data_IF_430884516115
#
_entry.id   IF_430884516115
#
_cell.length_a   1.000
_cell.length_b   1.000
_cell.length_c   1.000
_cell.angle_alpha   90.00
_cell.angle_beta   90.00
_cell.angle_gamma   90.00
#
_symmetry.space_group_name_H-M   'P 1'
#
loop_
_entity.id
_entity.type
_entity.pdbx_description
1 polymer ?
#
# COMPACT_ATOMS: atom_id res chain seq x y z
N UNK A 1 14.98 -4.19 -16.78
CA UNK A 1 14.97 -5.20 -16.78
C UNK A 1 13.43 -5.80 -16.20
N UNK A 2 12.47 -5.46 -15.77
CA UNK A 2 10.97 -5.74 -15.20
C UNK A 2 10.06 -5.14 -16.20
N UNK A 3 10.31 -3.60 -16.85
CA UNK A 3 9.59 -3.00 -18.09
C UNK A 3 9.97 -3.86 -19.03
N UNK A 4 11.34 -4.30 -18.96
CA UNK A 4 11.52 -5.42 -20.46
C UNK A 4 10.56 -6.32 -20.55
N UNK A 5 10.36 -7.32 -19.77
CA UNK A 5 10.05 -8.44 -19.26
C UNK A 5 8.61 -8.77 -19.37
N UNK A 6 8.12 -6.86 -19.29
CA UNK A 6 6.74 -6.58 -19.31
C UNK A 6 5.80 -6.63 -20.29
N UNK A 7 7.01 -5.89 -21.32
CA UNK A 7 6.83 -5.19 -22.26
C UNK A 7 6.81 -6.66 -23.72
N UNK A 8 7.61 -7.70 -23.44
CA UNK A 8 7.35 -9.52 -23.78
C UNK A 8 6.47 -9.80 -23.28
N UNK A 9 5.97 -9.98 -22.51
CA UNK A 9 4.99 -10.70 -21.81
C UNK A 9 3.41 -10.15 -22.43
N UNK A 10 3.29 -8.83 -22.94
CA UNK A 10 2.58 -8.36 -23.55
C UNK A 10 2.14 -8.40 -24.82
N UNK A 11 3.44 -8.32 -25.44
CA UNK A 11 4.08 -8.95 -27.00
C UNK A 11 3.40 -10.66 -27.12
N UNK A 12 3.69 -10.73 -26.55
CA UNK A 12 3.15 -12.53 -26.31
C UNK A 12 1.57 -12.86 -26.26
N UNK A 13 1.00 -11.93 -25.54
CA UNK A 13 -0.25 -11.95 -25.00
C UNK A 13 -1.08 -11.57 -26.42
N UNK A 14 -0.36 -10.24 -26.91
CA UNK A 14 -0.98 -9.68 -28.04
C UNK A 14 -1.06 -11.18 -29.17
N UNK A 15 0.38 -11.62 -29.53
CA UNK A 15 0.68 -12.98 -30.63
C UNK A 15 -0.88 -13.92 -30.57
N UNK A 16 -1.04 -14.03 -29.24
CA UNK A 16 -1.79 -15.52 -29.20
C UNK A 16 -3.45 -14.77 -29.08
N UNK A 17 -3.45 -13.54 -28.83
CA UNK A 17 -5.04 -13.09 -29.16
C UNK A 17 -5.41 -12.75 -30.70
N UNK A 18 -4.38 -12.59 -31.78
CA UNK A 18 -4.59 -11.77 -32.82
C UNK A 18 -5.52 -13.54 -33.51
N UNK A 19 -4.91 -14.41 -33.12
CA UNK A 19 -5.20 -15.75 -34.13
C UNK A 19 -6.36 -16.24 -33.47
N UNK A 20 -6.84 -15.26 -32.57
CA UNK A 20 -8.57 -15.68 -32.05
C UNK A 20 -9.41 -14.43 -32.29
N UNK A 21 -9.39 -13.88 -32.79
CA UNK A 21 -10.32 -12.43 -32.98
C UNK A 21 -11.13 -12.35 -34.31
N UNK A 22 -11.02 -13.27 -35.36
CA UNK A 22 -11.38 -13.67 -36.06
C UNK A 22 -12.53 -14.60 -36.65
N UNK A 23 -13.76 -14.73 -34.74
CA UNK A 23 -14.94 -15.16 -34.49
C UNK A 23 -15.65 -13.70 -34.42
N UNK A 24 -16.29 -13.46 -35.71
CA UNK A 24 -17.49 -12.58 -35.62
C UNK A 24 -18.55 -12.89 -34.65
N UNK A 25 -19.04 -11.56 -33.79
CA UNK A 25 -20.38 -12.38 -33.03
C UNK A 25 -21.31 -12.27 -33.69
N UNK A 26 -21.54 -13.52 -34.16
CA UNK A 26 -23.48 -13.88 -34.59
C UNK A 26 -24.10 -13.85 -33.66
N UNK A 27 -25.03 -12.47 -33.97
CA UNK A 27 -25.87 -11.70 -33.13
C UNK A 27 -27.01 -11.40 -34.13
N UNK A 28 -27.66 -11.89 -34.64
CA UNK A 28 -28.96 -11.66 -35.29
C UNK A 28 -29.73 -10.76 -36.33
N UNK A 29 -28.76 -10.52 -37.03
CA UNK A 29 -29.33 -9.84 -38.77
C UNK A 29 -28.59 -10.61 -39.61
N UNK A 30 -29.01 -11.69 -39.81
CA UNK A 30 -28.05 -12.32 -41.18
C UNK A 30 -28.15 -11.41 -42.09
N UNK A 31 -27.16 -10.42 -42.29
CA UNK A 31 -26.71 -9.50 -43.71
C UNK A 31 -26.34 -10.46 -44.81
N UNK A 32 -26.92 -10.86 -45.67
CA UNK A 32 -26.63 -12.52 -46.82
C UNK A 32 -25.65 -11.27 -47.38
N UNK A 33 -24.22 -12.16 -47.00
CA UNK A 33 -22.99 -11.75 -48.25
C UNK A 33 -23.54 -12.55 -49.73
N UNK A 34 -23.45 -11.60 -50.46
CA UNK A 34 -23.41 -12.29 -51.63
C UNK A 34 -22.00 -12.16 -52.61
N UNK A 35 -21.75 -13.08 -52.57
CA UNK A 35 -19.77 -13.54 -53.40
C UNK A 35 -20.23 -13.28 -54.76
N UNK A 36 -19.77 -12.16 -55.57
CA UNK A 36 -19.77 -12.08 -56.94
C UNK A 36 -18.91 -12.75 -57.31
N UNK A 37 -19.32 -13.51 -59.08
CA UNK A 37 -18.42 -14.22 -59.61
C UNK A 37 -16.71 -13.75 -59.81
N UNK A 38 -16.73 -12.77 -59.21
CA UNK A 38 -15.50 -12.09 -59.47
C UNK A 38 -14.57 -12.43 -58.12
N UNK A 39 -15.10 -12.72 -56.90
CA UNK A 39 -14.69 -13.36 -55.78
C UNK A 39 -14.74 -11.97 -54.73
N UNK A 40 -15.60 -11.06 -55.28
CA UNK A 40 -16.15 -9.79 -54.69
C UNK A 40 -17.03 -10.05 -53.68
N UNK A 41 -17.12 -9.88 -52.21
CA UNK A 41 -18.12 -10.01 -51.27
C UNK A 41 -19.14 -8.69 -51.19
N UNK A 42 -19.97 -8.76 -51.67
CA UNK A 42 -21.02 -7.26 -51.60
C UNK A 42 -22.02 -7.93 -50.56
N UNK A 43 -22.74 -7.01 -49.73
CA UNK A 43 -23.89 -7.11 -48.87
C UNK A 43 -25.00 -6.67 -49.83
N UNK A 44 -26.03 -7.66 -49.66
CA UNK A 44 -27.27 -6.92 -50.21
C UNK A 44 -27.53 -5.48 -49.76
N UNK A 45 -28.47 -4.99 -50.41
CA UNK A 45 -28.59 -3.60 -50.10
C UNK A 45 -30.27 -4.03 -50.20
N UNK A 46 -30.82 -4.67 -50.14
CA UNK A 46 -31.99 -4.96 -50.90
C UNK A 46 -32.83 -4.85 -49.19
N UNK A 47 -32.57 -5.09 -48.03
CA UNK A 47 -32.85 -5.09 -46.54
C UNK A 47 -32.53 -3.91 -45.91
N UNK A 48 -33.63 -2.88 -45.87
CA UNK A 48 -33.45 -1.54 -45.23
C UNK A 48 -33.00 -1.71 -43.84
N UNK A 49 -32.96 -3.08 -42.86
CA UNK A 49 -32.21 -3.15 -41.37
C UNK A 49 -30.54 -3.12 -41.50
N UNK A 50 -30.25 -3.37 -42.79
CA UNK A 50 -28.51 -3.19 -42.48
C UNK A 50 -28.25 -2.57 -43.21
N UNK A 51 -28.73 -0.98 -43.86
CA UNK A 51 -28.16 0.15 -44.68
C UNK A 51 -27.90 0.66 -43.82
N UNK A 52 -28.36 0.75 -42.45
CA UNK A 52 -27.36 2.39 -41.52
C UNK A 52 -26.86 1.37 -40.51
N UNK A 53 -26.62 -0.07 -40.02
CA UNK A 53 -25.52 -0.34 -40.24
C UNK A 53 -24.18 -0.56 -40.77
N UNK A 54 -24.34 -0.63 -41.81
CA UNK A 54 -23.45 -0.60 -42.90
C UNK A 54 -22.63 0.96 -43.40
N UNK A 55 -23.89 1.45 -43.06
CA UNK A 55 -23.17 3.13 -43.29
C UNK A 55 -22.50 3.93 -42.31
N UNK A 56 -23.10 3.62 -40.81
CA UNK A 56 -21.96 3.60 -40.02
C UNK A 56 -20.75 3.27 -39.83
N UNK A 57 -20.34 1.42 -40.28
CA UNK A 57 -18.94 1.14 -40.42
C UNK A 57 -18.36 1.87 -41.62
N UNK A 58 -18.94 1.98 -42.88
CA UNK A 58 -17.93 2.19 -43.96
C UNK A 58 -17.71 3.52 -44.18
N UNK A 59 -18.44 4.58 -43.27
CA UNK A 59 -18.05 5.42 -43.08
C UNK A 59 -16.74 5.80 -42.22
N UNK A 60 -15.99 4.97 -41.18
CA UNK A 60 -15.01 4.54 -40.21
C UNK A 60 -14.41 4.55 -41.04
N UNK A 61 -13.61 3.39 -41.00
CA UNK A 61 -12.84 2.51 -41.91
C UNK A 61 -12.97 1.11 -42.60
N UNK A 62 -14.04 1.06 -43.63
CA UNK A 62 -14.29 -0.10 -44.49
C UNK A 62 -15.17 0.51 -46.34
N UNK A 63 -14.12 1.00 -46.80
CA UNK A 63 -14.58 0.56 -48.62
C UNK A 63 -12.73 0.28 -49.12
N UNK A 64 -12.97 -0.89 -49.49
CA UNK A 64 -11.79 -1.36 -49.79
C UNK A 64 -11.92 -0.90 -51.48
N UNK A 65 -11.27 0.16 -51.73
CA UNK A 65 -11.21 1.04 -52.93
C UNK A 65 -10.24 1.60 -52.68
N UNK A 66 -8.92 1.25 -53.69
CA UNK A 66 -7.80 1.52 -54.02
C UNK A 66 -7.70 3.06 -53.91
N UNK A 67 -6.34 3.02 -53.26
CA UNK A 67 -5.53 4.27 -53.38
C UNK A 67 -5.88 5.70 -53.36
N UNK A 68 -6.31 6.43 -52.25
CA UNK A 68 -6.15 8.30 -52.21
C UNK A 68 -6.19 8.17 -50.87
N UNK A 69 -5.11 8.98 -50.20
CA UNK A 69 -4.83 9.41 -48.91
C UNK A 69 -5.33 8.73 -47.45
N UNK A 70 -6.91 8.20 -47.42
CA UNK A 70 -7.36 7.90 -46.35
C UNK A 70 -7.09 6.39 -45.67
N UNK A 71 -5.94 5.94 -46.20
CA UNK A 71 -5.90 4.43 -46.04
C UNK A 71 -4.53 4.64 -44.93
N UNK A 72 -3.98 5.61 -45.01
CA UNK A 72 -2.82 6.48 -43.66
C UNK A 72 -3.59 6.43 -42.50
N UNK A 73 -4.69 7.15 -42.70
CA UNK A 73 -5.95 7.33 -41.41
C UNK A 73 -6.27 6.24 -40.87
N UNK A 74 -6.38 5.04 -41.54
CA UNK A 74 -7.22 4.20 -40.97
C UNK A 74 -6.26 3.07 -40.89
N UNK A 75 -4.93 3.21 -40.96
CA UNK A 75 -3.90 2.58 -40.36
C UNK A 75 -3.44 3.05 -38.99
N UNK A 76 -3.22 4.49 -39.06
CA UNK A 76 -3.12 4.89 -37.64
C UNK A 76 -4.27 4.92 -36.65
N UNK A 77 -5.80 4.70 -36.91
CA UNK A 77 -6.38 4.52 -36.12
C UNK A 77 -6.58 3.15 -35.74
N UNK A 78 -6.21 1.75 -36.46
CA UNK A 78 -6.10 0.71 -35.59
C UNK A 78 -5.17 0.61 -35.09
N UNK A 79 -4.03 0.96 -34.99
CA UNK A 79 -2.57 1.26 -34.36
C UNK A 79 -2.91 2.14 -33.19
N UNK A 80 -3.68 2.91 -33.17
CA UNK A 80 -4.03 3.77 -31.90
C UNK A 80 -4.73 3.12 -30.48
N UNK A 81 -5.98 2.17 -31.64
CA UNK A 81 -6.89 1.66 -30.71
C UNK A 81 -6.77 0.50 -30.28
N UNK A 82 -5.57 -0.41 -30.39
CA UNK A 82 -4.83 -1.53 -30.46
C UNK A 82 -3.87 -1.14 -29.03
N UNK A 83 -3.28 -0.27 -29.24
CA UNK A 83 -2.27 0.72 -27.97
C UNK A 83 -3.38 0.82 -26.70
N UNK A 84 -4.53 1.47 -26.98
CA UNK A 84 -5.31 1.90 -25.87
C UNK A 84 -5.74 0.53 -25.67
N UNK A 85 -6.42 -0.27 -26.04
CA UNK A 85 -6.84 -1.87 -25.37
C UNK A 85 -5.57 -2.37 -24.41
N UNK A 86 -4.76 -2.05 -25.19
CA UNK A 86 -3.40 -2.77 -24.27
C UNK A 86 -3.37 -2.01 -22.55
N UNK A 87 -3.16 -0.77 -22.87
CA UNK A 87 -2.96 0.51 -21.99
C UNK A 87 -4.48 0.02 -20.75
N UNK A 88 -5.27 -0.11 -21.64
CA UNK A 88 -6.84 -0.47 -21.07
C UNK A 88 -6.96 -1.77 -19.87
N UNK A 89 -6.48 -2.88 -20.56
CA UNK A 89 -6.24 -3.97 -20.14
C UNK A 89 -4.85 -4.22 -19.19
N UNK A 90 -3.76 -3.43 -19.32
CA UNK A 90 -2.66 -3.51 -18.57
C UNK A 90 -3.65 -2.56 -16.87
N UNK A 91 -4.32 -1.17 -16.97
CA UNK A 91 -4.76 -0.62 -15.80
C UNK A 91 -6.02 -1.63 -15.16
N UNK A 92 -6.67 -2.37 -15.84
CA UNK A 92 -7.64 -3.03 -15.30
C UNK A 92 -6.38 -4.35 -14.27
N UNK A 93 -5.70 -4.97 -14.62
CA UNK A 93 -4.93 -6.01 -14.55
C UNK A 93 -4.23 -5.35 -13.01
N UNK A 94 -3.96 -4.08 -13.20
CA UNK A 94 -3.47 -3.65 -12.30
C UNK A 94 -4.29 -3.47 -11.15
N UNK A 95 -5.43 -2.79 -11.02
CA UNK A 95 -6.45 -2.79 -10.10
C UNK A 95 -6.59 -3.58 -9.43
N UNK A 96 -6.99 -4.68 -10.69
CA UNK A 96 -7.49 -6.21 -10.12
C UNK A 96 -6.31 -6.92 -9.04
N UNK A 97 -5.28 -6.49 -9.07
CA UNK A 97 -3.62 -6.91 -8.56
C UNK A 97 -3.77 -5.86 -7.45
N UNK A 98 -4.05 -4.38 -7.25
CA UNK A 98 -3.96 -4.00 -5.81
C UNK A 98 -5.10 -4.59 -5.11
N UNK A 99 -6.44 -4.62 -5.69
CA UNK A 99 -7.32 -4.95 -5.01
C UNK A 99 -7.33 -6.35 -4.06
N UNK A 100 -6.57 -7.30 -4.70
CA UNK A 100 -6.43 -8.94 -4.50
C UNK A 100 -5.47 -8.43 -3.84
N UNK A 101 -4.23 -7.71 -3.09
CA UNK A 101 -2.99 -7.58 -2.55
C UNK A 101 -3.78 -7.14 -1.21
N UNK A 102 -4.68 -5.35 -1.27
CA UNK A 102 -5.10 -5.41 -0.22
C UNK A 102 -6.28 -5.98 0.80
N UNK A 103 -6.32 -6.56 0.08
CA UNK A 103 -7.37 -7.80 0.60
C UNK A 103 -6.76 -8.68 1.70
N UNK A 104 -5.48 -9.55 0.64
CA UNK A 104 -4.83 -10.61 0.97
C UNK A 104 -3.89 -9.95 2.41
N UNK A 105 -3.96 -11.02 3.28
CA UNK A 105 -3.35 -10.83 4.24
C UNK A 105 -2.48 -12.24 4.77
N UNK A 106 -1.10 -11.78 4.84
CA UNK A 106 -0.50 -13.17 5.20
C UNK A 106 -0.76 -13.97 6.09
N UNK A 107 -0.84 -15.41 5.73
CA UNK A 107 -1.12 -16.18 6.91
C UNK A 107 0.77 -16.29 7.86
N UNK A 108 0.56 -16.18 9.11
CA UNK A 108 1.71 -15.99 9.51
C UNK A 108 1.59 -17.33 10.09
N UNK A 109 0.65 -18.34 10.45
CA UNK A 109 0.61 -19.91 10.79
C UNK A 109 1.77 -20.71 10.91
N UNK A 110 2.31 -20.86 9.82
CA UNK A 110 3.22 -21.57 8.96
C UNK A 110 4.87 -20.50 9.49
N UNK A 111 4.90 -19.20 9.80
CA UNK A 111 5.84 -18.44 10.63
C UNK A 111 6.29 -18.81 12.04
N UNK A 112 5.11 -19.39 12.78
CA UNK A 112 5.10 -19.61 14.17
C UNK A 112 6.48 -20.33 14.68
N UNK A 113 6.95 -21.59 14.10
CA UNK A 113 8.24 -22.25 14.50
C UNK A 113 9.39 -21.26 14.44
N UNK A 114 9.17 -20.45 13.02
CA UNK A 114 10.55 -19.42 12.89
C UNK A 114 10.64 -18.23 14.56
N UNK A 115 9.23 -17.93 14.12
CA UNK A 115 8.96 -16.54 15.47
C UNK A 115 9.77 -17.21 16.73
N UNK A 116 9.29 -18.45 17.28
CA UNK A 116 9.38 -19.12 18.55
C UNK A 116 11.16 -19.49 18.55
N UNK A 117 11.97 -19.06 17.45
CA UNK A 117 13.12 -19.64 17.47
C UNK A 117 13.85 -18.01 18.35
N UNK A 118 12.95 -16.81 17.02
CA UNK A 118 14.10 -15.41 17.70
C UNK A 118 13.35 -15.41 19.30
N UNK A 119 11.99 -15.97 19.96
CA UNK A 119 11.66 -15.52 21.28
C UNK A 119 12.81 -16.35 22.25
N UNK A 120 12.97 -17.79 21.50
CA UNK A 120 14.19 -18.45 22.76
C UNK A 120 15.29 -17.22 22.39
N UNK A 121 16.21 -16.43 21.22
CA UNK A 121 17.35 -15.39 21.65
C UNK A 121 16.86 -14.51 22.26
N UNK A 122 15.92 -14.19 22.31
CA UNK A 122 15.47 -12.95 22.91
C UNK A 122 15.17 -12.88 24.59
N UNK A 123 14.57 -14.64 24.97
CA UNK A 123 14.89 -15.00 26.25
C UNK A 123 16.00 -15.14 26.63
N UNK A 124 17.14 -15.49 26.21
CA UNK A 124 18.68 -15.57 26.45
C UNK A 124 18.97 -13.71 27.03
N UNK A 125 18.23 -12.94 26.22
CA UNK A 125 19.02 -11.70 26.85
C UNK A 125 18.46 -10.96 28.07
N UNK A 126 16.82 -11.96 28.72
CA UNK A 126 16.25 -11.73 29.66
C UNK A 126 16.98 -12.01 31.02
N UNK A 127 17.71 -13.30 30.92
CA UNK A 127 18.42 -14.53 31.67
C UNK A 127 19.50 -13.10 32.30
N UNK A 128 20.49 -13.02 31.30
CA UNK A 128 20.96 -11.70 31.34
C UNK A 128 20.90 -10.43 31.91
N UNK A 129 19.86 -9.76 31.66
CA UNK A 129 18.84 -8.61 32.21
C UNK A 129 18.45 -8.90 34.24
N UNK A 130 18.01 -10.18 33.85
CA UNK A 130 17.67 -10.61 35.59
C UNK A 130 19.10 -10.81 36.24
N UNK A 131 20.15 -11.16 35.77
CA UNK A 131 21.26 -11.24 35.94
C UNK A 131 22.08 -9.58 36.30
N UNK A 132 22.10 -8.89 35.68
CA UNK A 132 22.19 -7.11 36.13
C UNK A 132 21.52 -6.75 37.28
N UNK A 133 20.08 -7.00 37.41
CA UNK A 133 19.20 -6.56 38.23
C UNK A 133 19.48 -7.35 39.53
N UNK A 134 19.63 -8.45 39.60
CA UNK A 134 20.52 -9.16 40.57
C UNK A 134 21.62 -8.13 41.12
N UNK A 135 22.45 -8.04 40.48
CA UNK A 135 23.90 -7.29 40.72
C UNK A 135 23.35 -5.56 41.16
N UNK A 136 22.57 -5.25 40.57
CA UNK A 136 22.04 -3.76 40.87
C UNK A 136 20.96 -4.10 42.39
N UNK A 137 19.89 -5.12 42.54
CA UNK A 137 19.91 -5.24 44.39
C UNK A 137 20.90 -5.20 44.97
N UNK A 138 21.81 -6.18 44.70
CA UNK A 138 23.13 -6.21 46.16
C UNK A 138 23.81 -5.04 46.39
N UNK A 139 23.77 -3.94 45.41
CA UNK A 139 24.80 -2.67 45.67
C UNK A 139 23.89 -1.93 45.74
N UNK A 140 22.30 -1.80 45.53
CA UNK A 140 21.76 -0.93 45.35
C UNK A 140 21.06 -0.70 46.69
N UNK A 141 21.26 -2.09 47.38
CA UNK A 141 20.22 -2.26 48.77
C UNK A 141 21.03 -1.13 49.98
N UNK A 142 22.23 -0.68 49.91
CA UNK A 142 22.31 0.13 50.92
C UNK A 142 21.65 1.63 51.22
N UNK A 143 20.92 2.05 50.08
CA UNK A 143 20.30 3.11 50.10
C UNK A 143 19.01 3.16 49.86
N UNK A 144 18.12 3.63 50.35
CA UNK A 144 16.28 3.62 50.71
C UNK A 144 16.14 3.87 48.87
N UNK A 145 16.58 4.87 47.95
CA UNK A 145 16.03 5.25 47.02
C UNK A 145 16.84 3.96 45.41
N UNK A 146 17.65 3.83 45.99
CA UNK A 146 18.23 2.36 45.29
C UNK A 146 17.17 1.05 45.50
N UNK A 147 16.56 0.59 46.54
CA UNK A 147 15.82 -0.23 46.41
C UNK A 147 14.15 -0.18 45.71
N UNK A 148 14.20 1.28 46.38
CA UNK A 148 12.75 1.58 45.35
C UNK A 148 12.90 1.61 43.48
N UNK A 149 14.19 2.08 43.35
CA UNK A 149 14.73 1.77 41.40
C UNK A 149 14.80 0.64 41.61
N UNK A 150 15.10 -0.82 41.77
CA UNK A 150 15.38 -1.92 41.94
C UNK A 150 14.09 -2.38 41.96
N UNK A 151 13.05 -2.33 42.57
CA UNK A 151 11.47 -2.51 42.90
C UNK A 151 11.00 -2.77 41.69
N UNK A 152 10.73 -0.69 40.88
CA UNK A 152 10.52 -1.11 39.46
C UNK A 152 10.83 -1.37 38.81
N UNK A 153 12.60 -1.28 38.48
CA UNK A 153 13.24 -2.38 37.68
C UNK A 153 12.36 -3.68 37.42
N UNK A 154 12.70 -4.75 38.57
CA UNK A 154 11.78 -6.05 38.75
C UNK A 154 10.51 -5.67 38.08
N UNK A 155 9.58 -5.37 38.44
CA UNK A 155 8.20 -5.39 38.06
C UNK A 155 8.16 -5.33 36.44
N UNK A 156 9.12 -4.23 35.83
CA UNK A 156 8.96 -4.00 34.26
C UNK A 156 9.31 -5.24 33.84
N UNK A 157 10.48 -6.28 34.41
CA UNK A 157 11.17 -7.43 34.02
C UNK A 157 10.20 -8.12 33.51
N UNK A 158 9.83 -8.84 35.16
CA UNK A 158 8.27 -9.56 35.09
C UNK A 158 6.85 -9.27 33.78
N UNK A 159 6.61 -8.09 33.82
CA UNK A 159 6.15 -7.37 32.17
C UNK A 159 6.41 -7.96 31.21
N UNK A 160 7.52 -7.54 31.27
CA UNK A 160 8.30 -7.48 29.71
C UNK A 160 7.97 -9.66 29.32
N UNK A 161 8.19 -10.44 30.38
CA UNK A 161 8.38 -11.64 29.97
C UNK A 161 6.68 -12.08 30.48
N UNK A 162 6.17 -11.80 30.89
CA UNK A 162 4.57 -11.95 30.32
C UNK A 162 3.45 -11.38 29.36
N UNK A 163 4.29 -9.94 28.38
CA UNK A 163 3.54 -9.19 27.18
C UNK A 163 4.23 -10.26 26.00
N UNK A 164 5.55 -10.55 26.17
CA UNK A 164 6.13 -11.38 25.05
C UNK A 164 5.41 -12.36 25.09
N UNK A 165 5.00 -13.51 26.27
CA UNK A 165 4.74 -14.38 26.37
C UNK A 165 3.16 -14.89 25.26
N UNK A 166 2.60 -13.46 24.88
CA UNK A 166 1.35 -13.27 24.21
C UNK A 166 1.80 -12.84 23.12
N UNK A 167 2.85 -12.39 22.72
CA UNK A 167 3.16 -11.21 22.13
C UNK A 167 2.71 -12.04 20.20
N UNK A 168 2.69 -13.40 20.25
CA UNK A 168 2.87 -13.80 18.88
C UNK A 168 1.50 -13.42 18.42
N UNK A 169 -0.05 -13.87 20.13
CA UNK A 169 -1.07 -13.98 19.31
C UNK A 169 -1.48 -12.48 18.98
N UNK A 170 -0.87 -11.48 20.25
CA UNK A 170 -1.32 -9.59 19.89
C UNK A 170 -1.24 -9.46 18.33
N UNK A 171 -0.17 -10.10 17.45
CA UNK A 171 0.33 -9.59 16.09
C UNK A 171 -0.45 -10.70 15.28
N UNK A 172 -0.79 -11.56 15.75
CA UNK A 172 -1.60 -12.14 14.56
C UNK A 172 -2.97 -11.58 14.86
N UNK A 173 -3.50 -11.17 15.94
CA UNK A 173 -4.82 -10.58 16.13
C UNK A 173 -5.03 -9.17 15.54
N UNK A 174 -3.72 -8.60 15.45
CA UNK A 174 -3.55 -7.37 15.12
C UNK A 174 -3.96 -7.75 13.50
N UNK A 175 -3.15 -8.51 12.54
CA UNK A 175 -3.30 -8.88 11.17
C UNK A 175 -5.00 -9.27 10.86
N UNK A 176 -5.51 -10.11 11.50
CA UNK A 176 -6.98 -10.34 11.83
C UNK A 176 -7.99 -9.40 11.63
N UNK A 177 -7.59 -8.29 12.80
CA UNK A 177 -8.11 -7.54 12.84
C UNK A 177 -8.23 -6.05 11.32
N UNK A 178 -6.95 -5.91 11.02
CA UNK A 178 -6.87 -5.17 9.80
C UNK A 178 -7.67 -6.22 8.70
N UNK A 179 -7.38 -7.58 8.20
CA UNK A 179 -8.08 -8.47 7.47
C UNK A 179 -9.53 -8.21 7.28
N UNK A 180 -10.64 -7.99 8.75
CA UNK A 180 -11.42 -8.27 8.72
C UNK A 180 -11.98 -6.32 8.66
N UNK A 181 -11.19 -5.51 8.53
CA UNK A 181 -12.26 -4.34 8.74
C UNK A 181 -11.89 -4.10 7.01
N UNK A 182 -10.82 -4.72 6.64
CA UNK A 182 -10.44 -4.50 4.54
C UNK A 182 -11.55 -5.15 4.10
N UNK A 183 -12.04 -6.43 4.55
CA UNK A 183 -12.72 -7.36 3.27
C UNK A 183 -14.70 -6.78 3.92
N UNK A 184 -14.72 -6.46 5.27
CA UNK A 184 -15.81 -5.28 5.36
C UNK A 184 -16.50 -4.73 4.66
N UNK A 185 -15.44 -3.63 4.22
CA UNK A 185 -15.22 -2.58 3.55
C UNK A 185 -15.57 -2.39 2.41
N UNK A 186 -14.52 -3.25 1.71
CA UNK A 186 -14.50 -3.84 0.11
C UNK A 186 -15.40 -4.47 -0.37
N UNK A 187 -16.24 -5.30 0.38
CA UNK A 187 -18.10 -5.82 -0.03
C UNK A 187 -18.76 -4.81 -0.11
N UNK A 188 -18.80 -3.56 0.01
CA UNK A 188 -19.57 -2.39 -0.23
C UNK A 188 -19.50 -1.46 -1.41
N UNK A 189 -17.83 -1.74 -1.61
CA UNK A 189 -16.79 -0.71 -2.86
C UNK A 189 -17.89 -1.71 -4.19
N UNK A 190 -18.69 -0.78 -5.41
CA UNK A 190 -18.67 -1.25 -6.38
C UNK A 190 -17.29 -0.10 -7.20
N UNK A 191 -16.17 -1.27 -7.57
CA UNK A 191 -16.01 -0.28 -8.94
C UNK A 191 -16.04 -0.37 -10.38
N UNK A 192 -16.70 0.73 -11.17
CA UNK A 192 -16.96 0.15 -12.18
C UNK A 192 -15.21 0.14 -12.72
N UNK A 193 -14.77 -0.95 -13.71
CA UNK A 193 -13.79 -1.66 -14.11
C UNK A 193 -14.03 -1.24 -15.99
N UNK A 194 -15.08 -0.96 -16.46
CA UNK A 194 -15.01 -0.33 -17.58
C UNK A 194 -14.57 0.76 -18.04
N UNK A 195 -13.08 1.02 -18.07
CA UNK A 195 -11.91 2.19 -18.17
C UNK A 195 -11.91 1.97 -20.00
N UNK A 196 -12.82 1.22 -20.25
CA UNK A 196 -12.49 1.49 -21.82
C UNK A 196 -13.16 1.95 -22.65
N UNK A 197 -14.08 3.57 -22.38
CA UNK A 197 -15.13 3.98 -23.04
C UNK A 197 -14.50 5.90 -23.07
N UNK A 198 -13.26 5.82 -22.51
CA UNK A 198 -12.32 7.19 -22.72
C UNK A 198 -12.32 7.80 -24.12
N UNK A 199 -13.06 9.05 -24.26
CA UNK A 199 -12.89 9.18 -25.38
C UNK A 199 -11.22 10.01 -25.98
N UNK A 200 -10.82 8.80 -26.18
CA UNK A 200 -9.01 8.80 -26.59
C UNK A 200 -8.66 9.72 -27.98
N UNK A 201 -9.81 10.90 -28.13
CA UNK A 201 -9.35 11.20 -29.50
C UNK A 201 -8.41 12.79 -29.00
N UNK A 202 -8.10 13.13 -27.60
CA UNK A 202 -7.12 13.87 -27.38
C UNK A 202 -5.59 13.26 -26.84
N UNK A 203 -4.46 13.24 -27.98
CA UNK A 203 -3.39 13.12 -27.38
C UNK A 203 -2.63 13.41 -26.13
N UNK A 204 -3.14 14.25 -25.24
CA UNK A 204 -3.08 14.89 -24.02
C UNK A 204 -3.16 13.63 -23.28
N UNK A 205 -4.73 12.82 -23.03
CA UNK A 205 -5.15 12.18 -22.41
C UNK A 205 -4.56 10.89 -22.64
N UNK A 206 -4.01 10.22 -23.82
CA UNK A 206 -3.34 9.00 -24.23
C UNK A 206 -1.60 9.25 -22.88
N UNK A 207 -0.89 10.49 -22.71
CA UNK A 207 -0.02 10.31 -22.29
C UNK A 207 -0.07 10.79 -21.15
N UNK A 208 -1.34 11.54 -20.20
CA UNK A 208 -1.61 11.05 -19.02
C UNK A 208 -2.08 10.06 -18.63
N UNK A 209 -2.63 9.22 -18.84
CA UNK A 209 -3.19 7.67 -19.12
C UNK A 209 -1.86 7.04 -18.66
N UNK A 210 -0.66 7.18 -19.88
CA UNK A 210 0.94 6.58 -19.59
C UNK A 210 1.85 6.91 -18.07
N UNK A 211 1.48 8.15 -17.78
CA UNK A 211 1.88 8.28 -16.51
C UNK A 211 1.44 7.58 -15.41
N UNK A 212 0.05 7.59 -15.32
CA UNK A 212 -1.16 7.28 -14.65
C UNK A 212 -0.69 5.23 -14.68
N UNK A 213 -0.59 5.30 -15.56
CA UNK A 213 -0.28 3.47 -15.44
C UNK A 213 1.12 3.56 -14.36
N UNK A 214 2.02 3.66 -14.68
CA UNK A 214 3.31 4.05 -14.07
C UNK A 214 3.31 4.39 -12.02
N UNK A 215 2.17 5.09 -11.92
CA UNK A 215 1.61 5.46 -10.76
C UNK A 215 1.18 4.22 -9.89
N UNK A 216 0.22 3.29 -10.84
CA UNK A 216 -0.65 2.35 -9.94
C UNK A 216 0.07 1.37 -10.39
N UNK A 217 1.23 1.03 -11.11
CA UNK A 217 2.41 0.04 -10.94
C UNK A 217 3.11 0.26 -9.99
N UNK A 218 3.75 1.72 -9.47
CA UNK A 218 4.00 2.13 -8.15
C UNK A 218 3.53 1.96 -7.46
N UNK A 219 1.90 1.72 -7.00
CA UNK A 219 1.30 1.22 -6.03
C UNK A 219 1.32 -0.04 -5.29
N UNK A 220 0.90 -0.89 -6.85
CA UNK A 220 1.43 -2.40 -6.44
C UNK A 220 2.61 -3.09 -5.96
N UNK A 221 3.67 -2.05 -6.81
CA UNK A 221 4.57 -2.15 -6.06
C UNK A 221 5.14 -2.49 -4.30
N UNK A 222 4.52 -0.99 -3.89
CA UNK A 222 4.91 -0.69 -2.24
C UNK A 222 3.66 -1.77 -1.91
N UNK A 223 2.46 -2.17 -2.03
CA UNK A 223 1.98 -2.68 -1.45
C UNK A 223 2.45 -4.15 -1.24
N UNK A 224 3.24 -4.97 -2.37
CA UNK A 224 4.37 -5.93 -2.00
C UNK A 224 5.31 -5.88 -1.57
N UNK A 225 5.54 -4.56 -1.19
CA UNK A 225 6.88 -4.86 -0.75
C UNK A 225 6.32 -4.34 0.95
N UNK A 226 5.42 -4.13 1.34
CA UNK A 226 4.47 -4.30 2.40
C UNK A 226 4.25 -5.72 2.96
N UNK A 227 3.71 -6.40 2.13
CA UNK A 227 3.46 -7.69 2.52
C UNK A 227 4.88 -8.80 2.99
N UNK A 228 6.06 -8.03 2.14
CA UNK A 228 7.60 -8.69 3.24
C UNK A 228 7.87 -7.77 4.15
N UNK A 229 7.54 -6.39 4.36
CA UNK A 229 7.77 -5.79 5.46
C UNK A 229 7.12 -6.21 6.90
N UNK A 230 5.66 -7.16 6.57
CA UNK A 230 4.63 -7.50 7.47
C UNK A 230 6.00 -8.71 8.35
N UNK A 231 6.23 -9.40 7.30
CA UNK A 231 6.91 -10.83 8.25
C UNK A 231 8.06 -10.17 8.16
N UNK A 232 9.19 -9.29 7.86
CA UNK A 232 10.39 -8.48 8.93
C UNK A 232 9.87 -8.58 10.14
N UNK A 233 8.70 -7.80 10.29
CA UNK A 233 7.79 -6.97 11.43
C UNK A 233 8.09 -8.25 12.56
N UNK A 234 7.20 -9.32 11.92
CA UNK A 234 6.53 -10.23 12.73
C UNK A 234 8.22 -11.02 13.79
N UNK A 235 9.05 -10.85 13.14
CA UNK A 235 10.43 -11.35 13.34
C UNK A 235 11.00 -10.49 14.43
N UNK A 236 11.06 -9.09 14.04
CA UNK A 236 11.19 -8.14 15.07
C UNK A 236 10.64 -7.98 16.32
N UNK A 237 9.27 -8.44 16.35
CA UNK A 237 8.47 -7.96 16.95
C UNK A 237 8.78 -8.28 18.56
N UNK A 238 9.18 -9.55 18.99
CA UNK A 238 10.15 -9.97 20.75
C UNK A 238 10.50 -8.63 21.13
N UNK A 239 11.69 -8.49 19.96
CA UNK A 239 12.58 -7.33 20.14
C UNK A 239 12.26 -6.08 20.35
N UNK A 240 11.25 -5.50 19.64
CA UNK A 240 10.43 -4.45 19.21
C UNK A 240 9.70 -4.58 20.94
N UNK A 241 9.16 -5.64 21.63
CA UNK A 241 8.26 -5.44 22.89
C UNK A 241 9.17 -5.18 23.91
N UNK A 242 10.38 -6.17 23.64
CA UNK A 242 11.57 -5.97 24.62
C UNK A 242 12.28 -4.48 25.13
N UNK A 243 12.84 -3.78 23.44
CA UNK A 243 13.15 -2.22 23.34
C UNK A 243 11.65 -1.51 23.87
N UNK A 244 10.98 -1.69 24.01
CA UNK A 244 9.67 -0.76 24.47
C UNK A 244 9.22 -0.76 25.56
N UNK A 245 9.45 -1.81 26.50
CA UNK A 245 9.33 -2.01 28.37
C UNK A 245 10.48 -1.83 28.81
N UNK A 246 11.72 -1.65 28.64
CA UNK A 246 13.07 -0.97 29.05
C UNK A 246 13.05 0.70 28.74
N UNK A 247 13.19 1.32 30.14
CA UNK A 247 13.63 2.56 29.99
C UNK A 247 14.43 2.92 29.58
N UNK A 248 16.10 2.43 29.17
CA UNK A 248 17.00 2.99 28.49
C UNK A 248 16.75 3.25 27.19
N UNK A 249 16.08 1.96 26.86
CA UNK A 249 15.56 1.90 25.15
C UNK A 249 14.12 2.27 24.72
N UNK A 250 13.52 2.53 25.12
CA UNK A 250 11.80 2.96 25.24
C UNK A 250 11.50 3.63 23.54
N UNK A 251 12.35 4.70 23.89
CA UNK A 251 12.42 5.25 22.38
C UNK A 251 12.62 4.33 20.45
N UNK A 252 13.72 3.50 20.83
CA UNK A 252 13.48 2.56 19.72
C UNK A 252 12.65 1.88 19.28
N UNK A 253 12.24 0.97 20.84
CA UNK A 253 11.14 0.31 20.94
C UNK A 253 9.42 0.60 20.83
N UNK A 254 9.14 1.66 21.56
CA UNK A 254 8.24 2.94 20.62
C UNK A 254 8.14 2.71 19.48
N UNK A 255 9.33 3.06 18.47
CA UNK A 255 9.83 3.40 16.76
C UNK A 255 9.19 2.27 16.33
N UNK A 256 9.81 1.00 16.67
CA UNK A 256 9.77 -0.31 15.87
C UNK A 256 8.34 -0.66 15.92
N UNK A 257 7.70 0.09 17.19
CA UNK A 257 6.06 -1.07 17.55
C UNK A 257 5.07 0.38 16.64
N UNK A 258 5.51 1.62 16.79
CA UNK A 258 4.80 2.48 15.66
C UNK A 258 4.25 1.76 14.25
N UNK A 259 6.11 1.36 13.83
CA UNK A 259 6.15 0.87 12.02
C UNK A 259 5.18 -0.14 12.30
N UNK A 260 5.00 -1.49 13.22
CA UNK A 260 4.64 -2.49 12.84
C UNK A 260 3.20 -2.32 12.77
N UNK A 261 2.45 -1.21 14.03
CA UNK A 261 1.25 -1.20 13.84
C UNK A 261 0.87 -0.30 12.65
N UNK A 262 1.53 0.86 11.92
CA UNK A 262 1.93 1.02 10.90
C UNK A 262 1.56 -0.07 9.49
N UNK A 263 2.56 -0.66 9.38
CA UNK A 263 2.79 -1.51 7.97
C UNK A 263 1.48 -2.97 8.17
N UNK A 264 0.95 -2.66 9.70
CA UNK A 264 -0.57 -3.83 9.26
C UNK A 264 -1.66 -3.11 9.05
N UNK A 265 -1.66 -2.16 9.70
CA UNK A 265 -2.69 -0.91 9.34
C UNK A 265 -2.88 -0.30 8.21
N UNK A 266 -1.90 0.18 7.73
CA UNK A 266 -2.14 1.00 6.50
C UNK A 266 -2.60 -0.07 5.36
N UNK A 267 -3.34 -0.94 5.11
CA UNK A 267 -4.17 -1.79 3.92
C UNK A 267 -5.52 -1.72 4.88
N UNK A 268 -6.41 -0.86 6.04
CA UNK A 268 -6.99 -0.77 6.83
C UNK A 268 -7.57 0.42 6.04
N UNK A 269 -6.42 1.30 6.40
CA UNK A 269 -6.32 2.63 5.67
C UNK A 269 -6.72 3.14 4.04
N UNK A 270 -5.76 2.17 3.36
CA UNK A 270 -6.10 2.12 2.10
C UNK A 270 -7.36 2.14 1.52
N UNK A 271 -8.07 0.75 2.25
CA UNK A 271 -9.17 0.67 1.79
C UNK A 271 -10.31 0.95 2.05
N UNK A 272 -9.94 2.14 3.26
CA UNK A 272 -10.72 3.31 3.74
C UNK A 272 -11.08 4.63 2.63
N UNK A 273 -9.39 4.82 2.22
CA UNK A 273 -9.62 5.46 0.55
C UNK A 273 -10.54 4.94 -0.20
N UNK A 274 -10.19 3.47 -0.87
CA UNK A 274 -10.87 3.35 -1.87
C UNK A 274 -12.11 3.37 -1.49
N UNK A 275 -12.87 2.93 -0.49
CA UNK A 275 -14.06 2.87 0.13
C UNK A 275 -15.00 4.84 0.04
N UNK A 276 -14.02 5.74 0.38
CA UNK A 276 -14.56 7.21 0.39
C UNK A 276 -14.49 7.11 -0.90
N UNK A 277 -13.41 6.88 -2.33
CA UNK A 277 -13.75 7.28 -3.09
C UNK A 277 -14.55 6.74 -4.11
N UNK A 278 -14.96 5.51 -3.87
CA UNK A 278 -16.27 4.69 -4.63
C UNK A 278 -17.80 5.48 -3.74
N UNK A 279 -17.53 5.80 -2.91
CA UNK A 279 -18.81 7.17 -2.63
C UNK A 279 -19.04 8.11 -3.03
N UNK A 280 -17.42 8.56 -3.61
CA UNK A 280 -17.73 10.02 -4.24
C UNK A 280 -17.67 9.65 -5.49
N UNK A 281 -17.50 8.69 -6.28
CA UNK A 281 -17.72 8.49 -7.78
C UNK A 281 -18.87 8.38 -8.07
N UNK A 282 -19.31 7.26 -6.91
CA UNK A 282 -20.57 6.40 -6.92
C UNK A 282 -22.11 7.35 -6.59
N UNK A 283 -21.82 8.66 -6.13
CA UNK A 283 -22.64 9.44 -6.10
C UNK A 283 -22.94 10.14 -7.39
N UNK A 284 -23.46 9.10 -8.72
CA UNK A 284 -24.21 9.50 -9.57
C UNK A 284 -25.16 10.22 -9.74
N UNK A 285 -25.69 11.22 -8.85
CA UNK A 285 -26.81 11.76 -8.95
C UNK A 285 -26.70 13.46 -8.66
N UNK A 286 -25.38 13.98 -8.93
CA UNK A 286 -24.84 14.78 -9.09
C UNK A 286 -24.33 15.64 -9.97
N UNK A 287 -23.18 14.89 -10.34
CA UNK A 287 -22.65 15.02 -10.94
C UNK A 287 -22.71 13.62 -12.27
N UNK A 288 -23.37 13.90 -13.28
CA UNK A 288 -23.88 12.98 -14.24
C UNK A 288 -21.88 12.97 -14.53
N UNK A 289 -21.08 12.01 -14.57
CA UNK A 289 -19.53 12.56 -15.12
C UNK A 289 -19.78 11.16 -16.08
N UNK A 290 -20.16 11.19 -17.25
CA UNK A 290 -20.83 10.10 -18.16
C UNK A 290 -19.43 10.64 -19.20
N UNK A 291 -19.15 9.27 -19.62
CA UNK A 291 -17.69 8.59 -20.00
C UNK A 291 -16.47 9.05 -19.69
N UNK A 292 -15.52 9.87 -19.98
CA UNK A 292 -14.24 9.40 -19.96
C UNK A 292 -13.63 10.01 -18.25
N UNK A 293 -14.01 10.54 -17.55
CA UNK A 293 -13.96 11.25 -16.33
C UNK A 293 -13.77 10.54 -15.04
N UNK A 294 -14.68 9.43 -15.13
CA UNK A 294 -15.20 8.49 -14.35
C UNK A 294 -13.24 7.29 -14.10
N UNK A 295 -13.58 6.57 -15.14
CA UNK A 295 -11.62 6.18 -15.56
C UNK A 295 -10.83 6.89 -15.32
N UNK A 296 -10.70 8.13 -14.85
CA UNK A 296 -9.62 8.94 -14.69
C UNK A 296 -9.77 9.63 -13.22
N UNK A 297 -10.50 9.29 -12.42
CA UNK A 297 -10.74 9.54 -10.91
C UNK A 297 -10.26 8.54 -10.61
N UNK A 298 -11.01 7.27 -10.79
CA UNK A 298 -10.51 5.78 -10.59
C UNK A 298 -9.48 5.79 -10.27
N UNK A 299 -8.34 5.98 -11.85
CA UNK A 299 -6.80 5.81 -11.73
C UNK A 299 -6.24 6.68 -10.57
N UNK A 300 -6.56 8.25 -10.76
CA UNK A 300 -6.41 9.29 -9.94
C UNK A 300 -6.26 8.67 -8.22
N UNK A 301 -7.44 7.88 -8.13
CA UNK A 301 -7.27 7.64 -6.46
C UNK A 301 -6.54 6.81 -6.29
N UNK A 302 -6.14 5.34 -6.93
CA UNK A 302 -5.48 4.78 -6.77
C UNK A 302 -3.78 4.93 -6.56
N UNK A 303 -3.77 6.08 -7.98
CA UNK A 303 -2.11 6.99 -7.13
C UNK A 303 -1.79 7.74 -6.16
N UNK A 304 -2.99 8.47 -5.39
CA UNK A 304 -3.14 8.96 -4.66
C UNK A 304 -3.02 8.27 -3.65
N UNK A 305 -3.44 7.11 -3.43
CA UNK A 305 -2.89 5.97 -2.44
C UNK A 305 -1.76 5.87 -2.39
N UNK A 306 -1.26 5.03 -3.42
CA UNK A 306 0.39 4.60 -3.52
C UNK A 306 0.96 6.25 -3.16
N UNK A 307 0.73 7.07 -3.24
CA UNK A 307 1.43 8.48 -3.08
C UNK A 307 1.60 8.70 -1.61
N UNK A 308 -0.16 8.40 -0.88
CA UNK A 308 0.31 8.45 0.55
C UNK A 308 0.87 7.50 1.16
N UNK A 309 1.19 6.05 0.76
CA UNK A 309 1.58 5.04 1.83
C UNK A 309 3.09 5.72 1.47
N UNK A 310 3.84 6.09 0.49
CA UNK A 310 5.25 6.33 0.36
C UNK A 310 5.37 7.61 1.49
N UNK A 311 4.36 8.72 1.31
CA UNK A 311 4.48 9.28 2.24
C UNK A 311 4.24 8.57 3.96
N UNK A 312 3.50 8.40 4.42
CA UNK A 312 3.33 7.69 5.49
C UNK A 312 4.91 6.70 5.66
N UNK A 313 5.36 5.75 5.11
CA UNK A 313 6.47 5.10 5.52
C UNK A 313 7.77 6.40 5.35
N UNK A 314 7.77 7.25 4.65
CA UNK A 314 9.17 8.23 4.69
C UNK A 314 8.50 9.68 6.18
N UNK A 315 7.28 9.34 6.09
CA UNK A 315 7.23 10.33 7.87
C UNK A 315 7.40 9.69 8.95
N UNK A 316 7.21 8.28 9.04
CA UNK A 316 7.48 7.76 10.29
C UNK A 316 9.34 7.29 10.32
N UNK A 317 10.20 7.56 9.08
CA UNK A 317 11.46 7.78 9.48
C UNK A 317 11.78 8.69 9.80
N UNK A 318 11.44 10.28 9.62
CA UNK A 318 11.62 11.28 9.84
C UNK A 318 11.37 11.61 11.80
N UNK A 319 10.28 11.69 11.48
CA UNK A 319 9.90 11.15 12.87
C UNK A 319 10.77 11.00 14.23
N UNK A 320 11.19 9.60 13.93
CA UNK A 320 12.57 9.08 14.43
C UNK A 320 13.67 10.15 14.94
N UNK A 321 14.27 10.77 13.39
CA UNK A 321 15.16 11.44 13.66
C UNK A 321 15.31 12.63 14.42
N UNK A 322 14.05 13.32 14.64
CA UNK A 322 13.96 14.56 15.43
C UNK A 322 14.07 13.84 16.82
N UNK A 323 13.36 12.54 17.31
CA UNK A 323 12.89 12.50 18.70
C UNK A 323 14.58 11.99 18.60
N UNK A 324 15.93 11.52 18.31
CA UNK A 324 17.25 10.90 18.81
C UNK A 324 18.14 12.24 18.80
N UNK A 325 17.83 13.38 18.02
CA UNK A 325 18.44 14.89 18.01
C UNK A 325 18.26 15.73 19.76
N UNK A 326 16.95 15.15 20.04
CA UNK A 326 16.13 16.26 21.48
C UNK A 326 17.33 15.21 22.54
N UNK A 327 17.60 14.11 22.32
CA UNK A 327 17.76 13.09 23.80
C UNK A 327 19.99 13.25 23.18
N UNK A 328 20.20 13.68 22.40
CA UNK A 328 21.70 13.97 22.50
C UNK A 328 22.31 15.11 23.01
N UNK A 329 21.19 15.98 22.59
CA UNK A 329 20.83 17.50 23.20
C UNK A 329 20.84 17.46 24.50
N UNK A 330 19.89 16.75 25.01
CA UNK A 330 19.51 16.84 26.40
C UNK A 330 20.65 16.06 27.20
N UNK A 331 21.13 15.01 26.84
CA UNK A 331 22.21 14.57 27.35
C UNK A 331 23.60 15.36 27.32
N UNK A 332 23.78 16.24 26.42
CA UNK A 332 24.61 16.73 26.75
C UNK A 332 24.91 17.89 27.46
N UNK A 333 23.11 18.19 28.00
CA UNK A 333 22.97 19.68 28.63
C UNK A 333 22.94 19.53 30.17
N UNK A 334 22.64 17.66 30.62
CA UNK A 334 22.80 17.53 31.97
C UNK A 334 24.50 17.90 32.71
N UNK A 335 25.12 17.54 31.60
CA UNK A 335 26.90 17.89 32.40
C UNK A 335 26.82 19.37 32.79
N UNK A 336 25.96 20.48 32.32
CA UNK A 336 26.31 21.44 32.58
C UNK A 336 25.48 22.07 33.97
N UNK A 337 24.64 21.33 33.81
CA UNK A 337 23.96 21.71 35.56
C UNK A 337 24.46 20.93 36.15
N UNK A 338 25.22 20.48 36.87
CA UNK A 338 26.63 20.06 37.37
C UNK A 338 27.27 20.81 38.17
N UNK A 339 27.58 21.46 36.93
CA UNK A 339 28.41 23.44 37.47
C UNK A 339 27.10 24.07 38.27
N UNK A 340 25.85 24.20 38.08
CA UNK A 340 24.97 25.86 38.28
C UNK A 340 24.68 25.01 39.82
N UNK A 341 24.86 23.86 40.25
CA UNK A 341 24.79 23.85 42.04
C UNK A 341 25.71 24.38 42.61
N UNK A 342 26.95 24.59 42.02
CA UNK A 342 27.83 25.29 43.13
C UNK A 342 27.65 26.76 43.44
N UNK A 343 26.54 27.33 42.70
CA UNK A 343 26.10 28.80 42.56
C UNK A 343 25.07 29.09 43.80
N UNK A 344 24.32 28.07 44.14
CA UNK A 344 23.25 28.07 45.42
C UNK A 344 23.76 29.25 46.26
N UNK A 345 23.21 30.24 46.41
CA UNK A 345 23.41 31.39 48.20
C UNK A 345 23.23 30.38 49.03
N UNK A 346 24.06 30.32 50.20
CA UNK A 346 24.02 29.78 51.34
C UNK A 346 22.65 30.43 52.20
N UNK A 347 21.79 29.62 52.21
CA UNK A 347 20.57 29.73 52.41
C UNK A 347 20.64 29.88 54.01
N UNK A 348 20.32 30.58 54.68
CA UNK A 348 21.06 31.26 56.23
C UNK A 348 20.31 29.94 56.86
N UNK A 349 21.52 29.80 58.03
CA UNK A 349 21.13 28.70 59.02
C UNK A 349 19.67 28.83 59.75
N UNK A 350 18.91 28.11 60.45
CA UNK A 350 17.96 28.41 61.02
C UNK A 350 18.40 28.98 62.49
N UNK A 351 18.52 29.97 63.11
CA UNK A 351 18.99 30.33 64.45
C UNK A 351 17.95 29.35 65.56
N UNK A 352 18.82 28.73 66.27
CA UNK A 352 17.66 27.90 67.34
C UNK A 352 17.40 28.48 68.59
N UNK A 353 16.51 29.17 68.41
CA UNK A 353 16.00 30.29 69.99
C UNK A 353 15.23 28.91 70.60
N UNK A 354 16.64 28.65 71.94
CA UNK A 354 16.16 28.00 73.03
C UNK A 354 15.48 29.13 73.96
N UNK A 355 14.07 28.97 73.82
CA UNK A 355 12.97 29.19 75.20
C UNK A 355 13.89 28.73 76.57
N UNK A 356 14.63 29.44 77.36
CA UNK A 356 13.83 28.62 79.21
C UNK A 356 12.76 28.51 79.71
#
# INVERSE_FOLDING_TARGET
MLLYLFFLAAVIIINSGIASANTYPSGNAECKLITTENGSVTVDQSDPSCADTIAYKKAKCGGIGFLDEKFSECAAYNIIAAILDMISGAINYCINLIMSILTYTPDISGAKESYDKVLKVVQSLYSLLISILGLYWIFGARSYEGRVNVKIWAERVIAIIIIESVGFFLFSTALKLNSYISSSLLSNVQLSTDIVSLAWTNVAIVIAAFFMVGFILLTALVLIVRQFLIFIMLYMFPFTLMLFLLPSTRQWGSFLMNITMLVIFIGSVDVIMVYAASNITGMAGIFELDGAIKPLATITIFALIGMIDIWLFLSTVHFTSAATTVISTGLSGTNTAAGVVSNLPQLAQPEIITRK
#
